data_IF_849800657104
#
_entry.id   IF_849800657104
#
_cell.length_a   1.000
_cell.length_b   1.000
_cell.length_c   1.000
_cell.angle_alpha   90.00
_cell.angle_beta   90.00
_cell.angle_gamma   90.00
#
_symmetry.space_group_name_H-M   'P 1'
#
loop_
_entity.id
_entity.type
_entity.pdbx_description
1 polymer ?
#
# COMPACT_ATOMS: atom_id res chain seq x y z
N UNK A 1 -1.21 -11.70 -31.34
CA UNK A 1 -1.94 -11.63 -29.85
C UNK A 1 -1.94 -10.70 -28.88
N UNK A 2 -2.91 -10.04 -28.19
CA UNK A 2 -2.50 -8.61 -27.31
C UNK A 2 -2.32 -9.58 -26.19
N UNK A 3 -0.95 -9.19 -25.15
CA UNK A 3 -1.09 -9.43 -23.75
C UNK A 3 -2.40 -9.05 -22.83
N UNK A 4 -2.96 -9.41 -22.44
CA UNK A 4 -4.35 -9.17 -21.94
C UNK A 4 -3.34 -9.23 -20.35
N UNK A 5 -3.20 -7.81 -19.48
CA UNK A 5 -2.14 -8.25 -18.39
C UNK A 5 -3.51 -7.78 -17.24
N UNK A 6 -3.19 -9.43 -16.50
CA UNK A 6 -3.38 -9.45 -15.22
C UNK A 6 -3.43 -8.33 -14.03
N UNK A 7 -4.94 -7.45 -14.07
CA UNK A 7 -5.11 -6.18 -13.22
C UNK A 7 -4.90 -6.34 -11.46
N UNK A 8 -6.18 -7.59 -11.19
CA UNK A 8 -5.68 -8.03 -10.24
C UNK A 8 -4.92 -9.66 -9.67
N UNK A 9 -3.69 -9.70 -9.27
CA UNK A 9 -3.88 -11.11 -8.91
C UNK A 9 -5.14 -11.65 -8.37
N UNK A 10 -4.91 -13.40 -8.90
CA UNK A 10 -5.88 -14.16 -8.90
C UNK A 10 -4.86 -15.49 -8.50
N UNK A 11 -4.88 -16.09 -7.26
CA UNK A 11 -5.53 -15.57 -6.30
C UNK A 11 -4.90 -14.34 -5.48
N UNK A 12 -5.58 -13.74 -4.69
CA UNK A 12 -4.75 -12.28 -3.87
C UNK A 12 -4.12 -13.12 -3.31
N UNK A 13 -2.48 -12.93 -3.01
CA UNK A 13 -2.15 -13.34 -2.08
C UNK A 13 -2.27 -13.01 -0.75
N UNK A 14 -1.92 -13.75 0.17
CA UNK A 14 -2.55 -13.65 1.35
C UNK A 14 -1.48 -14.67 2.45
N UNK A 15 -1.93 -14.78 3.99
CA UNK A 15 -0.85 -15.40 4.80
C UNK A 15 1.05 -15.78 4.39
N UNK A 16 1.92 -16.58 4.32
CA UNK A 16 2.97 -16.47 4.35
C UNK A 16 3.37 -16.13 2.82
N UNK A 17 2.76 -16.30 1.58
CA UNK A 17 2.95 -15.99 0.13
C UNK A 17 3.09 -14.31 0.52
N UNK A 18 2.10 -13.69 0.95
CA UNK A 18 1.88 -12.32 0.95
C UNK A 18 3.16 -11.72 2.07
N UNK A 19 3.06 -12.56 3.22
CA UNK A 19 4.58 -11.96 3.74
C UNK A 19 6.24 -12.52 3.27
N UNK A 20 6.05 -13.43 1.97
CA UNK A 20 7.44 -13.73 1.49
C UNK A 20 7.61 -12.63 0.32
N UNK A 21 6.49 -12.36 0.03
CA UNK A 21 5.86 -10.56 -1.08
C UNK A 21 6.24 -9.71 -0.58
N UNK A 22 6.14 -9.27 0.79
CA UNK A 22 6.25 -8.16 1.40
C UNK A 22 7.82 -7.72 1.86
N UNK A 23 8.32 -9.38 2.48
CA UNK A 23 10.06 -9.58 2.31
C UNK A 23 10.65 -9.05 1.19
N UNK A 24 10.34 -9.51 0.00
CA UNK A 24 10.64 -9.35 -1.48
C UNK A 24 10.65 -8.11 -1.90
N UNK A 25 9.89 -7.00 -1.42
CA UNK A 25 9.68 -6.05 -1.59
C UNK A 25 10.43 -5.45 -0.92
N UNK A 26 11.47 -5.60 0.26
CA UNK A 26 12.00 -5.00 1.29
C UNK A 26 11.51 -4.47 2.81
N UNK A 27 10.40 -4.85 3.12
CA UNK A 27 9.85 -5.09 4.37
C UNK A 27 10.67 -6.30 5.01
N UNK A 28 10.40 -5.53 6.46
CA UNK A 28 11.46 -6.50 7.34
C UNK A 28 10.33 -7.60 8.18
N UNK A 29 9.45 -8.52 7.72
CA UNK A 29 9.19 -9.57 7.86
C UNK A 29 9.32 -10.74 7.66
N UNK A 30 9.32 -11.39 9.03
CA UNK A 30 10.11 -12.94 9.39
C UNK A 30 9.74 -14.07 8.67
N UNK A 31 9.82 -13.85 6.97
CA UNK A 31 9.37 -14.84 6.04
C UNK A 31 10.69 -14.85 5.06
N UNK A 32 10.79 -15.86 4.33
CA UNK A 32 11.67 -16.18 3.07
C UNK A 32 11.81 -15.04 1.95
N UNK A 33 12.14 -13.78 1.93
CA UNK A 33 12.12 -13.19 0.77
C UNK A 33 11.33 -13.59 -0.61
N UNK A 34 10.56 -13.82 -1.41
CA UNK A 34 10.36 -13.39 -2.95
C UNK A 34 10.80 -12.93 -3.69
N UNK A 35 12.21 -13.37 -4.80
CA UNK A 35 13.14 -12.58 -5.53
C UNK A 35 12.33 -11.54 -6.18
N UNK A 36 11.96 -10.84 -6.74
CA UNK A 36 11.51 -9.87 -7.58
C UNK A 36 10.06 -10.03 -7.69
N UNK A 37 9.56 -10.14 -6.29
CA UNK A 37 7.95 -9.79 -6.28
C UNK A 37 7.39 -8.87 -6.61
N UNK A 38 5.76 -8.97 -7.24
CA UNK A 38 5.48 -7.68 -7.89
C UNK A 38 4.65 -6.67 -6.65
N UNK A 39 5.10 -5.59 -6.82
CA UNK A 39 5.09 -4.30 -5.83
C UNK A 39 3.61 -4.23 -5.59
N UNK A 40 2.86 -4.17 -6.64
CA UNK A 40 1.56 -3.38 -6.90
C UNK A 40 0.63 -4.92 -6.42
N UNK A 41 0.76 -6.16 -6.55
CA UNK A 41 0.34 -7.20 -5.92
C UNK A 41 0.53 -7.40 -4.10
N UNK A 42 1.61 -7.70 -3.94
CA UNK A 42 2.50 -7.35 -2.93
C UNK A 42 1.45 -6.56 -1.55
N UNK A 43 1.56 -4.92 -2.09
CA UNK A 43 0.57 -3.52 -1.45
C UNK A 43 -0.96 -3.98 -1.97
N UNK A 44 -1.76 -4.67 -3.11
CA UNK A 44 -2.92 -4.64 -3.09
C UNK A 44 -3.51 -5.73 -1.92
N UNK A 45 -2.32 -7.17 -1.44
CA UNK A 45 -2.72 -7.89 -0.69
C UNK A 45 -2.61 -7.45 0.88
N UNK A 46 -1.73 -6.53 0.96
CA UNK A 46 -1.20 -6.13 2.27
C UNK A 46 -2.27 -4.88 2.35
N UNK A 47 -3.03 -4.31 1.88
CA UNK A 47 -4.51 -3.04 2.18
C UNK A 47 -5.45 -4.07 2.50
N UNK A 48 -5.77 -4.99 1.28
CA UNK A 48 -7.07 -6.48 1.28
C UNK A 48 -6.86 -6.86 3.08
N UNK A 49 -5.16 -7.36 3.33
CA UNK A 49 -5.82 -8.36 4.78
C UNK A 49 -5.78 -7.16 5.41
N UNK A 50 -5.06 -5.81 5.67
CA UNK A 50 -5.20 -5.02 6.62
C UNK A 50 -5.92 -3.91 6.70
N UNK A 51 -6.94 -4.44 5.84
CA UNK A 51 -8.61 -3.45 5.55
C UNK A 51 -9.81 -4.65 6.17
N UNK A 52 -9.54 -5.56 5.53
CA UNK A 52 -11.00 -7.07 6.03
C UNK A 52 -10.47 -7.64 7.09
N UNK A 53 -9.16 -8.17 6.75
CA UNK A 53 -8.75 -9.00 7.71
C UNK A 53 -8.25 -8.61 9.41
N UNK A 54 -8.26 -7.01 9.51
CA UNK A 54 -7.82 -6.25 10.19
C UNK A 54 -5.84 -6.48 10.75
N UNK A 55 -5.67 -6.97 10.23
CA UNK A 55 -4.00 -7.09 9.78
C UNK A 55 -3.29 -6.20 9.47
N UNK A 56 -3.01 -5.13 10.97
CA UNK A 56 -2.42 -3.82 11.01
C UNK A 56 -1.34 -3.81 10.94
N UNK A 57 -0.59 -5.03 11.13
CA UNK A 57 1.05 -5.27 10.70
C UNK A 57 1.05 -4.70 9.20
N UNK A 58 0.29 -5.42 8.65
CA UNK A 58 0.29 -5.86 6.97
C UNK A 58 0.65 -4.31 6.25
N UNK A 59 -0.83 -3.83 7.26
CA UNK A 59 -1.17 -2.09 6.53
C UNK A 59 -0.39 -1.66 6.76
N UNK A 60 0.44 -1.58 8.13
CA UNK A 60 1.09 -0.40 8.52
C UNK A 60 2.57 -0.13 7.53
N UNK A 61 3.00 -1.86 7.67
CA UNK A 61 4.32 -2.08 6.17
C UNK A 61 3.98 -1.31 4.88
N UNK A 62 2.76 -1.45 4.83
CA UNK A 62 2.47 -0.96 3.34
C UNK A 62 2.42 0.46 2.76
N UNK A 63 1.85 1.29 3.96
CA UNK A 63 1.65 2.35 4.06
C UNK A 63 3.06 2.83 4.29
N UNK A 64 3.85 2.50 4.82
CA UNK A 64 5.16 3.05 4.83
C UNK A 64 6.16 3.11 3.78
N UNK A 65 5.95 1.99 3.43
CA UNK A 65 6.63 1.59 1.84
C UNK A 65 6.01 2.22 1.10
N UNK A 66 4.93 2.61 1.27
CA UNK A 66 4.31 3.42 -0.11
C UNK A 66 4.70 5.07 0.28
N UNK A 67 5.28 5.62 1.90
CA UNK A 67 5.59 6.63 2.20
C UNK A 67 7.10 6.82 1.07
N UNK A 68 7.50 5.74 1.59
CA UNK A 68 9.24 5.90 0.71
C UNK A 68 9.24 5.36 -0.50
N UNK A 69 8.70 5.01 -1.20
CA UNK A 69 8.51 4.27 -2.43
C UNK A 69 7.63 4.75 -3.25
N UNK A 70 7.13 5.43 -3.07
CA UNK A 70 5.63 5.88 -4.06
C UNK A 70 6.13 6.40 -5.50
N UNK A 71 7.43 6.41 -5.54
CA UNK A 71 7.66 6.60 -6.96
C UNK A 71 7.63 5.52 -8.07
N UNK A 72 8.36 4.15 -7.23
CA UNK A 72 8.26 2.75 -8.18
C UNK A 72 7.13 2.30 -8.26
N UNK A 73 5.87 2.76 -7.59
CA UNK A 73 4.46 2.29 -7.73
C UNK A 73 3.84 2.43 -8.99
N UNK A 74 3.43 1.47 -10.08
CA UNK A 74 2.60 1.60 -11.37
C UNK A 74 1.47 2.21 -10.72
N UNK A 75 1.24 3.35 -10.55
CA UNK A 75 -0.22 4.09 -9.79
C UNK A 75 -1.33 3.34 -11.33
N UNK A 76 -1.05 3.49 -12.45
CA UNK A 76 -2.27 3.49 -13.92
C UNK A 76 -1.93 1.69 -13.90
N UNK A 77 -1.62 0.94 -13.28
CA UNK A 77 -2.03 -0.57 -12.34
C UNK A 77 -2.89 -0.34 -11.45
N UNK A 78 -2.77 0.01 -10.56
CA UNK A 78 -3.61 0.36 -8.99
C UNK A 78 -4.92 1.08 -9.16
N UNK A 79 -4.89 2.27 -10.68
CA UNK A 79 -6.09 3.17 -10.49
C UNK A 79 -7.02 2.16 -11.70
N UNK A 80 -6.56 0.70 -12.12
CA UNK A 80 -7.18 0.09 -12.75
C UNK A 80 -7.62 -1.37 -11.97
N UNK A 81 -6.75 -1.36 -10.65
CA UNK A 81 -7.08 -2.79 -10.09
C UNK A 81 -8.04 -2.88 -8.83
N UNK A 82 -7.80 -1.60 -8.29
CA UNK A 82 -8.40 -1.05 -7.07
C UNK A 82 -9.74 -1.35 -7.13
N UNK A 83 -10.58 -0.61 -8.12
CA UNK A 83 -12.14 -0.77 -8.78
C UNK A 83 -12.61 -2.24 -8.88
N UNK A 84 -11.75 -3.12 -9.02
CA UNK A 84 -11.91 -4.67 -8.80
C UNK A 84 -11.87 -5.31 -7.73
N UNK A 85 -11.11 -4.83 -6.70
CA UNK A 85 -11.15 -5.41 -5.53
C UNK A 85 -12.95 -5.47 -4.53
N UNK A 86 -12.77 -6.80 -3.88
CA UNK A 86 -13.94 -6.72 -3.63
C UNK A 86 -14.64 -6.12 -2.24
N UNK A 87 -13.69 -5.79 -1.32
CA UNK A 87 -13.97 -4.95 0.41
C UNK A 87 -13.88 -3.59 -0.36
N UNK A 88 -15.20 -2.85 0.18
CA UNK A 88 -15.34 -1.31 0.45
C UNK A 88 -14.04 -0.76 1.33
N UNK A 89 -14.12 -1.29 2.32
CA UNK A 89 -12.81 -0.14 3.07
C UNK A 89 -11.19 -0.99 2.27
N UNK A 90 -11.26 -1.60 1.81
CA UNK A 90 -9.52 -1.71 0.83
C UNK A 90 -9.96 -0.62 0.16
N UNK A 91 -10.85 -0.45 -1.09
CA UNK A 91 -11.16 0.82 -1.93
C UNK A 91 -11.01 1.89 -0.92
N UNK A 92 -11.64 2.24 -0.13
CA UNK A 92 -11.47 3.60 0.64
C UNK A 92 -10.15 3.68 1.02
N UNK A 93 -9.58 2.54 1.43
CA UNK A 93 -7.61 2.80 1.71
C UNK A 93 -6.97 3.75 0.65
N UNK A 94 -7.37 2.94 -0.18
CA UNK A 94 -6.59 3.43 -1.02
C UNK A 94 -6.80 4.82 -2.05
N UNK A 95 -8.31 5.16 -1.76
CA UNK A 95 -8.57 6.83 -2.33
C UNK A 95 -8.10 7.72 -1.30
N UNK A 96 -7.61 6.88 0.08
CA UNK A 96 -7.24 7.79 1.04
C UNK A 96 -5.66 7.68 0.96
N UNK A 97 -5.07 6.70 0.71
CA UNK A 97 -3.93 7.03 0.29
C UNK A 97 -3.29 7.80 -0.86
N UNK A 98 -4.02 7.34 -2.06
CA UNK A 98 -3.94 8.84 -2.73
C UNK A 98 -4.02 10.11 -2.78
N UNK A 99 -4.87 10.16 -2.23
CA UNK A 99 -5.74 12.09 -1.75
C UNK A 99 -4.60 12.14 -0.66
N UNK A 100 -3.59 11.65 -0.06
CA UNK A 100 -2.34 11.84 0.78
C UNK A 100 -1.54 11.99 -0.37
N UNK A 101 -1.40 11.33 -1.02
CA UNK A 101 0.10 11.78 -2.50
C UNK A 101 -0.61 12.73 -3.54
N UNK A 102 -1.68 13.17 -3.09
CA UNK A 102 -2.62 14.32 -4.55
C UNK A 102 -1.68 15.32 -4.80
N UNK A 103 -0.21 15.62 -4.59
CA UNK A 103 0.48 16.51 -5.27
C UNK A 103 1.27 15.60 -6.70
N UNK A 104 1.12 14.28 -6.59
CA UNK A 104 1.47 13.53 -7.74
C UNK A 104 0.42 13.39 -9.02
N UNK A 105 0.73 13.76 -9.83
CA UNK A 105 -0.14 13.23 -10.88
C UNK A 105 -0.95 11.96 -11.09
N UNK A 106 -0.09 11.12 -11.43
CA UNK A 106 -0.06 9.63 -10.93
C UNK A 106 -1.46 9.27 -10.26
N UNK A 107 -1.55 9.58 -8.96
CA UNK A 107 -2.15 9.26 -8.07
C UNK A 107 -4.02 10.14 -8.14
N UNK A 108 -3.85 11.15 -8.97
CA UNK A 108 -5.32 11.98 -8.31
C UNK A 108 -6.38 11.58 -9.44
N UNK A 109 -6.46 9.96 -9.95
CA UNK A 109 -7.31 9.21 -10.84
C UNK A 109 -7.71 8.37 -9.98
N UNK A 110 -7.41 8.32 -8.45
CA UNK A 110 -6.79 7.28 -7.33
C UNK A 110 -8.15 8.10 -6.45
N UNK A 111 -7.77 9.11 -6.21
CA UNK A 111 -7.69 9.86 -5.31
C UNK A 111 -9.33 10.97 -4.90
N UNK A 112 -9.91 10.72 -6.76
CA UNK A 112 -11.24 10.99 -6.89
C UNK A 112 -12.39 10.61 -6.66
N UNK A 113 -12.06 9.35 -5.78
CA UNK A 113 -13.07 8.26 -5.28
C UNK A 113 -13.51 9.04 -3.95
N UNK A 114 -14.64 8.61 -3.12
CA UNK A 114 -15.66 9.34 -1.99
C UNK A 114 -15.75 8.24 -1.26
N UNK A 115 -15.23 6.53 -1.27
CA UNK A 115 -15.56 5.53 -0.18
C UNK A 115 -15.33 6.14 1.22
N UNK A 116 -15.93 6.21 2.08
CA UNK A 116 -15.70 6.29 3.57
C UNK A 116 -15.37 5.35 4.73
N UNK A 117 -14.43 4.81 5.44
CA UNK A 117 -14.50 3.84 6.16
C UNK A 117 -13.71 4.41 7.86
N UNK A 118 -14.02 3.57 8.53
CA UNK A 118 -13.11 3.44 9.87
C UNK A 118 -12.08 2.50 9.49
N UNK A 119 -10.63 2.50 10.14
CA UNK A 119 -9.89 1.73 10.00
C UNK A 119 -9.83 0.74 10.90
N UNK A 120 -10.53 1.03 11.94
CA UNK A 120 -10.73 -0.16 13.14
C UNK A 120 -12.49 -0.37 13.08
N UNK A 121 -12.48 -2.01 12.78
CA UNK A 121 -14.07 -2.88 12.99
C UNK A 121 -14.71 -1.76 14.52
N UNK A 122 -14.19 -1.89 15.31
CA UNK A 122 -14.46 -1.62 16.61
C UNK A 122 -13.12 -0.73 17.30
N UNK A 123 -14.04 0.78 18.15
CA UNK A 123 -13.57 1.58 19.24
C UNK A 123 -12.42 2.64 18.12
N UNK A 124 -13.30 2.58 16.81
CA UNK A 124 -12.35 3.94 16.12
C UNK A 124 -12.91 5.16 16.95
N UNK A 125 -13.82 5.28 16.82
CA UNK A 125 -14.39 6.54 17.54
C UNK A 125 -13.80 7.43 18.66
N UNK A 126 -13.49 6.26 19.49
CA UNK A 126 -12.95 6.41 21.07
C UNK A 126 -11.16 6.63 20.96
N UNK A 127 -10.77 6.11 19.42
CA UNK A 127 -9.61 6.23 19.29
C UNK A 127 -9.03 7.67 18.88
N UNK A 128 -10.05 7.98 17.98
CA UNK A 128 -9.96 9.24 17.16
C UNK A 128 -9.52 10.40 18.25
N UNK A 129 -11.36 9.86 18.83
CA UNK A 129 -11.40 11.36 20.19
C UNK A 129 -10.32 11.00 21.23
N UNK A 130 -9.25 10.12 21.67
CA UNK A 130 -8.24 10.14 22.14
C UNK A 130 -7.17 10.51 21.71
N UNK A 131 -6.73 10.23 20.71
CA UNK A 131 -5.16 10.17 19.71
C UNK A 131 -5.25 11.39 18.60
N UNK A 132 -6.41 11.67 17.91
CA UNK A 132 -6.86 12.54 17.35
C UNK A 132 -6.29 11.59 15.20
N UNK A 133 -6.40 12.20 14.24
CA UNK A 133 -6.29 11.84 13.28
C UNK A 133 -5.16 11.20 13.32
N UNK A 134 -4.84 10.54 12.49
CA UNK A 134 -3.34 10.39 11.96
C UNK A 134 -2.64 11.41 10.81
N UNK A 135 -1.63 11.99 10.83
CA UNK A 135 -1.32 12.98 10.16
C UNK A 135 -1.44 12.74 8.09
N UNK A 136 -1.10 11.51 7.82
CA UNK A 136 -1.10 10.77 6.59
C UNK A 136 -2.42 11.08 6.14
N UNK A 137 -3.58 10.44 6.95
CA UNK A 137 -4.74 10.50 6.47
C UNK A 137 -6.01 11.78 7.22
N UNK A 138 -5.46 12.33 7.97
CA UNK A 138 -6.00 14.04 8.18
C UNK A 138 -7.27 14.42 7.08
N UNK A 139 -6.92 15.00 6.03
CA UNK A 139 -7.20 15.36 4.47
C UNK A 139 -8.17 14.49 3.76
N UNK A 140 -8.68 13.17 4.30
CA UNK A 140 -9.27 11.82 3.89
C UNK A 140 -10.65 11.33 4.22
N UNK A 141 -10.96 10.90 3.68
CA UNK A 141 -12.11 9.89 4.26
C UNK A 141 -12.14 8.65 4.95
N UNK A 142 -10.84 8.13 4.79
CA UNK A 142 -10.44 6.82 5.64
C UNK A 142 -10.42 7.68 7.03
N UNK A 143 -10.84 7.40 8.34
CA UNK A 143 -10.50 7.70 10.04
C UNK A 143 -9.62 6.60 10.27
N UNK A 144 -8.30 6.89 10.38
CA UNK A 144 -6.93 6.53 11.36
C UNK A 144 -7.08 7.20 12.57
N UNK A 145 -6.84 6.53 13.66
CA UNK A 145 -6.26 7.02 15.09
C UNK A 145 -4.78 7.14 14.81
N UNK A 146 -4.33 8.02 15.19
CA UNK A 146 -2.84 8.70 14.99
C UNK A 146 -2.16 7.00 15.96
N UNK A 147 -1.43 6.93 15.51
CA UNK A 147 -0.30 5.17 16.09
C UNK A 147 -1.22 4.63 15.98
N UNK A 148 -2.43 4.09 14.93
CA UNK A 148 -2.80 3.25 14.66
C UNK A 148 -2.06 1.86 13.99
N UNK A 149 -1.40 2.81 12.64
CA UNK A 149 -0.42 2.76 11.77
C UNK A 149 0.67 2.72 11.88
N UNK A 150 1.86 1.99 12.79
CA UNK A 150 2.89 1.80 13.82
C UNK A 150 3.76 2.32 12.61
N UNK A 151 4.64 3.49 12.56
CA UNK A 151 5.65 3.78 11.99
C UNK A 151 6.99 3.82 12.70
N UNK A 152 8.36 2.82 11.91
CA UNK A 152 9.37 2.53 12.55
C UNK A 152 10.14 2.55 11.00
N UNK A 153 11.22 3.37 11.34
CA UNK A 153 12.05 3.18 9.87
C UNK A 153 12.90 2.34 9.35
N UNK A 154 13.28 1.68 10.18
CA UNK A 154 13.85 0.45 10.25
C UNK A 154 13.02 -1.08 9.64
N UNK A 155 12.01 -0.39 9.39
CA UNK A 155 10.71 -1.86 9.12
C UNK A 155 10.85 -2.01 7.67
N UNK A 156 11.68 -1.03 6.74
CA UNK A 156 11.27 -0.85 4.85
C UNK A 156 12.86 -0.51 4.13
N UNK A 157 13.51 -1.57 3.55
CA UNK A 157 14.52 -0.84 2.99
C UNK A 157 14.59 -0.04 2.05
N UNK A 158 16.09 1.13 2.49
CA UNK A 158 16.24 2.43 1.73
C UNK A 158 16.38 1.88 0.69
N UNK A 159 15.66 3.00 -0.50
CA UNK A 159 16.02 2.75 -1.82
C UNK A 159 17.01 2.34 -2.60
N UNK A 160 18.18 2.89 -2.02
CA UNK A 160 19.30 2.37 -2.51
C UNK A 160 20.09 0.88 -1.99
N UNK A 161 19.61 0.33 -1.20
CA UNK A 161 19.20 -0.56 -0.78
C UNK A 161 18.58 -1.56 -1.60
N UNK A 162 17.11 -1.45 -1.70
CA UNK A 162 16.11 -2.24 -2.11
C UNK A 162 16.57 -2.16 -3.70
N UNK A 163 17.06 -1.32 -4.49
CA UNK A 163 17.71 -1.41 -5.78
C UNK A 163 18.96 -2.34 -6.27
N UNK A 164 19.83 -2.96 -5.18
CA UNK A 164 20.49 -3.63 -5.39
C UNK A 164 19.71 -5.52 -5.76
N UNK A 165 18.69 -5.70 -4.48
CA UNK A 165 17.91 -6.92 -4.54
C UNK A 165 16.94 -6.86 -5.40
N UNK A 166 16.14 -6.03 -5.17
CA UNK A 166 14.83 -5.84 -6.51
C UNK A 166 15.10 -5.44 -7.97
N UNK A 167 15.43 -6.05 -9.30
CA UNK A 167 15.97 -6.24 -10.24
C UNK A 167 14.74 -4.82 -10.78
N UNK A 168 13.60 -5.27 -10.66
CA UNK A 168 12.23 -4.90 -11.08
C UNK A 168 12.35 -3.02 -10.40
N UNK A 169 12.60 -2.81 -9.51
CA UNK A 169 12.39 -1.60 -8.08
C UNK A 169 13.52 -1.31 -9.13
N UNK A 170 14.63 -1.45 -9.18
CA UNK A 170 15.87 -0.41 -10.00
C UNK A 170 15.62 -0.16 -11.36
N UNK A 171 15.17 -0.72 -11.74
CA UNK A 171 14.52 -0.01 -13.56
C UNK A 171 13.48 0.86 -13.06
N UNK A 172 12.69 0.73 -12.64
CA UNK A 172 11.79 1.90 -11.83
C UNK A 172 11.59 3.18 -11.62
N UNK A 173 12.66 2.62 -10.76
CA UNK A 173 13.45 4.34 -9.81
C UNK A 173 14.19 5.42 -11.18
N UNK A 174 15.63 4.21 -11.79
CA UNK A 174 15.94 4.67 -13.17
C UNK A 174 15.80 5.69 -13.97
N UNK A 175 14.21 4.99 -14.83
CA UNK A 175 13.66 5.77 -15.23
C UNK A 175 12.63 7.09 -14.70
N UNK A 176 12.22 6.76 -13.66
CA UNK A 176 11.56 8.04 -13.45
C UNK A 176 12.25 9.30 -12.87
N UNK A 177 13.68 8.55 -12.45
CA UNK A 177 14.71 10.12 -12.43
C UNK A 177 15.31 10.68 -13.76
N UNK A 178 15.01 10.35 -14.67
CA UNK A 178 15.17 10.83 -15.90
C UNK A 178 14.29 11.96 -16.72
N UNK A 179 12.81 12.01 -15.37
CA UNK A 179 11.96 13.04 -16.25
C UNK A 179 11.61 13.99 -15.00
#
# INVERSE_FOLDING_TARGET
>A
MGFSRTLLPDPMPTGDELDAMLAGIGCAVAATPLRDANIEDALLGAVVSGMEEDDLRRLGLAVQWITLHARAINADRLVRAVPLLPGERSRACWAAIARWHKTDRRWKRLAGRRESADLLRVGNPFQMQRRGPDPRFADTALRVPAGALRERPGDILEPTVLAKWHSGYRHRIMLVSRT
#
